data_IF_860262456588
#
_entry.id   IF_860262456588
#
_cell.length_a   1.000
_cell.length_b   1.000
_cell.length_c   1.000
_cell.angle_alpha   90.00
_cell.angle_beta   90.00
_cell.angle_gamma   90.00
#
_symmetry.space_group_name_H-M   'P 1'
#
loop_
_entity.id
_entity.type
_entity.pdbx_description
1 polymer ?
#
# COMPACT_ATOMS: atom_id res chain seq x y z
N UNK A 1 9.18 -9.73 -22.33
CA UNK A 1 8.88 -8.26 -22.31
C UNK A 1 9.57 -7.30 -22.32
N UNK A 2 9.89 -6.39 -23.09
CA UNK A 2 10.65 -5.07 -23.06
C UNK A 2 10.02 -4.25 -21.74
N UNK A 3 10.91 -3.54 -21.30
CA UNK A 3 10.18 -2.44 -20.65
C UNK A 3 9.85 -1.52 -21.09
N UNK A 4 9.86 -0.85 -22.04
CA UNK A 4 8.82 -0.05 -23.02
C UNK A 4 7.70 -0.46 -23.00
N UNK A 5 7.43 -1.82 -23.60
CA UNK A 5 6.10 -2.36 -23.62
C UNK A 5 5.00 -1.99 -22.35
N UNK A 6 5.88 -2.04 -21.39
CA UNK A 6 5.27 -2.38 -19.76
C UNK A 6 5.05 -0.44 -19.87
N UNK A 7 5.92 0.43 -20.07
CA UNK A 7 6.35 1.79 -19.37
C UNK A 7 4.59 2.09 -20.34
N UNK A 8 3.95 1.84 -21.47
CA UNK A 8 3.09 2.39 -22.09
C UNK A 8 1.53 1.62 -22.21
N UNK A 9 1.71 0.48 -21.15
CA UNK A 9 0.55 -0.25 -20.43
C UNK A 9 -0.40 0.51 -20.14
N UNK A 10 -1.62 0.81 -20.58
CA UNK A 10 -2.52 1.57 -19.68
C UNK A 10 -3.21 0.26 -19.01
N UNK A 11 -3.18 0.91 -17.27
CA UNK A 11 -3.68 -0.18 -16.43
C UNK A 11 -5.31 0.26 -16.62
N UNK A 12 -6.24 -0.42 -16.50
CA UNK A 12 -8.07 -0.04 -16.88
C UNK A 12 -8.37 -0.49 -15.48
N UNK A 13 -9.18 -0.03 -15.15
CA UNK A 13 -10.12 -0.17 -13.47
C UNK A 13 -10.92 -1.49 -14.41
N UNK A 14 -11.01 -2.37 -13.13
CA UNK A 14 -11.40 -3.61 -13.00
C UNK A 14 -13.10 -3.52 -12.15
N UNK A 15 -13.57 -4.22 -12.78
CA UNK A 15 -15.21 -4.37 -11.77
C UNK A 15 -15.13 -5.49 -10.72
N UNK A 16 -13.87 -6.21 -10.67
CA UNK A 16 -13.68 -6.94 -9.69
C UNK A 16 -11.93 -7.86 -9.77
N UNK A 17 -12.04 -7.57 -8.86
CA UNK A 17 -10.19 -8.26 -8.61
C UNK A 17 -10.41 -10.06 -9.14
N UNK A 18 -9.39 -10.79 -9.11
CA UNK A 18 -8.91 -12.20 -8.48
C UNK A 18 -8.50 -12.13 -7.26
N UNK A 19 -9.09 -12.17 -6.45
CA UNK A 19 -8.16 -12.40 -4.85
C UNK A 19 -9.01 -13.09 -4.42
N UNK A 20 -8.74 -13.90 -3.27
CA UNK A 20 -9.05 -14.72 -2.25
C UNK A 20 -10.70 -14.18 -1.96
N UNK A 21 -11.81 -15.03 -2.01
CA UNK A 21 -13.28 -14.52 -1.79
C UNK A 21 -13.45 -13.96 0.19
N UNK A 22 -12.80 -14.88 0.59
CA UNK A 22 -12.62 -14.45 2.02
C UNK A 22 -11.63 -13.15 2.40
N UNK A 23 -11.61 -12.51 1.66
CA UNK A 23 -10.83 -11.29 1.66
C UNK A 23 -11.49 -10.25 2.39
N UNK A 24 -11.09 -9.66 3.49
CA UNK A 24 -11.72 -8.40 4.20
C UNK A 24 -11.09 -7.37 3.71
N UNK A 25 -11.05 -6.09 3.51
CA UNK A 25 -10.61 -4.92 3.18
C UNK A 25 -11.24 -3.67 3.90
N UNK A 26 -10.25 -2.72 4.12
CA UNK A 26 -10.60 -1.43 4.33
C UNK A 26 -9.44 -0.15 3.75
N UNK A 27 -9.81 0.18 4.00
CA UNK A 27 -9.13 1.88 3.08
C UNK A 27 -8.95 3.08 4.39
N UNK A 28 -8.02 3.65 3.97
CA UNK A 28 -7.75 5.06 4.47
C UNK A 28 -6.86 5.92 3.94
N UNK A 29 -8.08 6.80 3.50
CA UNK A 29 -7.27 8.10 2.31
C UNK A 29 -7.54 8.90 2.86
N UNK A 30 -6.26 9.26 2.90
CA UNK A 30 -5.66 10.86 3.61
C UNK A 30 -5.73 11.98 2.34
N UNK A 31 -5.59 13.40 2.42
CA UNK A 31 -6.46 14.08 1.40
C UNK A 31 -6.13 16.04 2.13
N UNK A 32 -5.83 16.64 1.48
CA UNK A 32 -5.83 18.00 1.70
C UNK A 32 -6.55 19.13 1.41
N UNK A 33 -6.64 20.17 1.50
CA UNK A 33 -7.28 21.15 0.61
C UNK A 33 -8.74 21.17 -0.03
N UNK A 34 -9.57 19.99 0.29
CA UNK A 34 -10.94 19.88 0.20
C UNK A 34 -11.82 19.91 1.73
N UNK A 35 -12.75 20.52 1.67
CA UNK A 35 -13.71 20.82 2.75
C UNK A 35 -14.05 19.94 3.30
N UNK A 36 -13.67 19.57 4.71
CA UNK A 36 -13.97 17.90 5.17
C UNK A 36 -15.98 17.81 5.21
N UNK A 37 -16.57 18.62 6.04
CA UNK A 37 -18.25 18.83 5.88
C UNK A 37 -18.43 18.39 4.56
N UNK A 38 -17.90 19.03 3.72
CA UNK A 38 -18.59 18.72 1.73
C UNK A 38 -18.25 17.23 1.74
N UNK A 39 -17.02 17.12 1.83
CA UNK A 39 -16.58 16.21 1.38
C UNK A 39 -17.81 14.72 2.29
N UNK A 40 -17.75 15.12 3.53
CA UNK A 40 -18.47 14.05 4.14
C UNK A 40 -20.18 14.03 3.65
N UNK A 41 -20.59 14.73 3.64
CA UNK A 41 -22.04 15.05 3.01
C UNK A 41 -22.20 14.68 1.79
N UNK A 42 -21.11 14.93 0.93
CA UNK A 42 -21.61 13.99 -0.88
C UNK A 42 -21.24 12.65 -0.37
N UNK A 43 -20.13 12.14 0.22
CA UNK A 43 -20.39 10.57 0.46
C UNK A 43 -21.30 10.50 1.23
N UNK A 44 -21.94 11.25 2.26
CA UNK A 44 -23.63 10.50 2.84
C UNK A 44 -24.95 10.27 1.49
N UNK A 45 -24.48 11.47 0.61
CA UNK A 45 -25.71 11.78 -0.69
C UNK A 45 -25.40 10.37 -2.04
N UNK A 46 -23.91 9.49 -2.08
CA UNK A 46 -23.99 9.37 -2.93
C UNK A 46 -23.66 7.63 -2.61
N UNK A 47 -23.12 7.35 -1.25
CA UNK A 47 -23.02 5.91 -1.07
C UNK A 47 -24.26 5.66 -0.41
N UNK A 48 -24.46 4.28 -0.45
CA UNK A 48 -25.11 3.88 0.62
C UNK A 48 -24.26 2.79 1.39
N UNK A 49 -23.01 2.99 1.16
CA UNK A 49 -21.64 2.00 2.12
C UNK A 49 -21.76 3.34 3.14
N UNK A 50 -21.12 2.96 4.42
CA UNK A 50 -20.93 3.96 5.49
C UNK A 50 -19.56 4.53 4.87
N UNK A 51 -19.11 5.26 3.95
CA UNK A 51 -17.57 5.42 3.99
C UNK A 51 -17.76 6.90 4.48
N UNK A 52 -16.82 7.84 5.58
CA UNK A 52 -16.73 8.66 6.36
C UNK A 52 -15.43 9.49 6.57
N UNK A 53 -15.25 10.71 6.32
CA UNK A 53 -14.71 11.45 6.14
C UNK A 53 -14.45 12.19 7.55
N UNK A 54 -13.18 12.02 7.89
CA UNK A 54 -13.25 12.46 9.76
C UNK A 54 -12.06 13.52 9.50
N UNK A 55 -11.76 14.36 10.50
CA UNK A 55 -10.83 15.03 10.94
C UNK A 55 -9.14 13.52 11.04
N UNK A 56 -8.04 14.31 10.34
CA UNK A 56 -7.22 13.96 10.36
C UNK A 56 -5.81 15.33 10.94
N UNK A 57 -5.29 15.24 12.50
CA UNK A 57 -4.41 16.59 12.66
C UNK A 57 -3.09 16.79 11.31
N UNK A 58 -2.47 15.35 10.83
CA UNK A 58 -1.40 15.25 9.96
C UNK A 58 -1.75 15.90 8.45
N UNK A 59 -2.78 15.95 8.34
CA UNK A 59 -3.40 16.63 7.23
C UNK A 59 -4.62 17.53 7.11
N UNK A 60 -5.01 18.20 7.90
CA UNK A 60 -6.15 18.42 8.34
C UNK A 60 -5.09 20.28 8.74
N UNK A 61 -6.27 21.43 8.16
CA UNK A 61 -6.23 22.63 7.99
C UNK A 61 -7.04 23.56 8.35
N UNK A 62 -7.48 24.50 9.55
CA UNK A 62 -8.46 25.11 9.69
C UNK A 62 -7.98 26.71 8.59
N UNK A 63 -8.58 26.94 7.85
CA UNK A 63 -9.29 28.06 6.94
C UNK A 63 -9.89 28.86 7.40
N UNK A 64 -10.09 30.10 7.86
CA UNK A 64 -10.83 30.87 8.49
C UNK A 64 -11.92 30.01 9.28
N UNK A 65 -11.96 29.06 10.12
CA UNK A 65 -12.78 28.22 11.08
C UNK A 65 -13.21 27.07 10.26
N UNK A 66 -12.97 26.93 9.08
CA UNK A 66 -13.44 25.88 7.87
C UNK A 66 -12.29 24.83 8.28
N UNK A 67 -12.42 23.72 8.32
CA UNK A 67 -11.42 22.60 8.13
C UNK A 67 -11.29 22.35 6.49
N UNK A 68 -10.16 21.75 6.24
CA UNK A 68 -9.98 21.53 5.12
C UNK A 68 -9.31 20.08 4.98
N UNK A 69 -9.21 19.35 4.73
CA UNK A 69 -8.19 17.97 5.08
C UNK A 69 -8.78 17.30 5.13
N UNK A 70 -8.65 15.98 5.52
CA UNK A 70 -9.03 14.97 6.17
C UNK A 70 -8.77 13.63 5.65
N UNK A 71 -9.16 12.32 6.49
CA UNK A 71 -9.25 10.98 6.39
C UNK A 71 -10.30 10.34 5.71
N UNK A 72 -10.39 9.84 4.74
CA UNK A 72 -11.93 8.70 4.43
C UNK A 72 -11.57 7.43 4.97
N UNK A 73 -12.18 6.89 5.87
CA UNK A 73 -12.80 5.37 6.22
C UNK A 73 -13.40 4.89 5.10
N UNK A 74 -13.05 3.76 4.68
CA UNK A 74 -14.26 2.77 4.34
C UNK A 74 -14.81 1.62 5.70
N UNK A 75 -15.94 1.52 5.46
CA UNK A 75 -16.43 0.13 6.12
C UNK A 75 -15.50 -0.67 6.03
N UNK A 76 -15.84 -2.22 6.03
CA UNK A 76 -15.47 -3.16 5.96
C UNK A 76 -16.16 -3.57 4.76
N UNK A 77 -15.09 -3.94 3.64
CA UNK A 77 -15.07 -4.38 2.08
C UNK A 77 -15.29 -5.33 1.70
N UNK A 78 -15.83 -5.92 0.79
CA UNK A 78 -15.32 -7.22 0.50
C UNK A 78 -15.21 -7.04 -1.16
N UNK A 79 -14.12 -8.05 -1.92
CA UNK A 79 -13.94 -7.71 -3.46
C UNK A 79 -15.24 -8.41 -4.17
N UNK A 80 -16.15 -7.15 -4.42
CA UNK A 80 -17.72 -6.75 -5.17
C UNK A 80 -16.86 -6.18 -6.01
N UNK A 81 -18.08 -5.54 -7.67
CA UNK A 81 -18.49 -4.69 -8.35
C UNK A 81 -18.72 -3.30 -7.41
N UNK A 82 -19.57 -3.51 -6.63
CA UNK A 82 -20.16 -2.29 -5.56
C UNK A 82 -18.99 -2.00 -5.13
N UNK A 83 -18.01 -2.52 -4.11
CA UNK A 83 -16.75 -2.05 -3.58
C UNK A 83 -16.05 -1.39 -4.61
N UNK A 84 -15.80 -1.63 -6.05
CA UNK A 84 -15.13 -0.78 -6.75
C UNK A 84 -15.74 0.09 -7.02
N UNK A 85 -17.16 0.06 -7.62
CA UNK A 85 -18.02 1.48 -8.03
C UNK A 85 -17.71 2.52 -7.02
N UNK A 86 -17.87 1.79 -5.37
CA UNK A 86 -18.22 3.06 -4.44
C UNK A 86 -16.48 3.78 -4.33
N UNK A 87 -15.39 2.82 -4.65
CA UNK A 87 -14.39 3.60 -4.19
C UNK A 87 -14.07 4.78 -5.56
N UNK A 88 -14.18 4.25 -7.18
CA UNK A 88 -14.20 5.07 -7.72
C UNK A 88 -15.52 6.60 -7.26
N UNK A 89 -16.68 6.42 -7.17
CA UNK A 89 -17.41 7.81 -6.90
C UNK A 89 -16.90 8.21 -5.47
N UNK A 90 -15.97 7.65 -4.30
CA UNK A 90 -14.93 8.58 -3.40
C UNK A 90 -14.12 9.12 -4.23
N UNK A 91 -13.01 8.78 -5.05
CA UNK A 91 -12.24 9.67 -5.98
C UNK A 91 -12.66 10.44 -6.71
N UNK A 92 -13.75 10.43 -7.08
CA UNK A 92 -14.49 11.47 -8.00
C UNK A 92 -15.18 12.61 -7.13
N UNK A 93 -15.52 12.09 -5.69
CA UNK A 93 -16.16 12.61 -5.01
C UNK A 93 -14.79 14.18 -4.45
N UNK A 94 -13.92 13.78 -4.08
CA UNK A 94 -12.31 14.01 -3.83
C UNK A 94 -11.71 15.57 -4.76
N UNK A 95 -11.92 14.75 -5.72
CA UNK A 95 -11.74 15.33 -7.18
C UNK A 95 -12.53 16.83 -7.64
N UNK A 96 -13.92 15.92 -7.44
CA UNK A 96 -14.84 17.42 -7.94
C UNK A 96 -14.66 18.32 -6.80
N UNK A 97 -14.19 17.95 -5.38
CA UNK A 97 -14.25 18.90 -4.21
C UNK A 97 -12.77 19.62 -3.98
N UNK A 98 -11.87 19.75 -5.75
CA UNK A 98 -10.67 20.06 -5.58
C UNK A 98 -9.49 19.62 -3.98
N UNK A 99 -9.84 18.13 -3.82
CA UNK A 99 -9.07 17.45 -2.84
C UNK A 99 -7.65 17.32 -3.74
N UNK A 100 -6.28 17.69 -2.71
CA UNK A 100 -4.77 17.41 -3.35
C UNK A 100 -3.81 16.08 -2.34
N UNK A 101 -3.55 15.25 -2.99
CA UNK A 101 -2.69 14.75 -2.41
C UNK A 101 -1.03 15.25 -2.55
N UNK A 102 -0.56 15.34 -1.29
CA UNK A 102 0.64 15.98 -0.84
C UNK A 102 1.69 14.94 -0.16
N UNK A 103 2.76 15.47 -0.16
CA UNK A 103 3.85 14.75 0.45
C UNK A 103 3.69 14.38 1.69
N UNK A 104 2.06 14.69 2.75
CA UNK A 104 1.50 14.40 3.90
C UNK A 104 0.55 13.84 3.99
N UNK A 105 0.05 13.23 2.26
CA UNK A 105 -0.97 12.21 2.75
C UNK A 105 -0.38 10.53 2.23
N UNK A 106 -1.14 9.89 3.21
CA UNK A 106 -0.81 8.28 3.46
C UNK A 106 -1.93 7.75 2.76
N UNK A 107 -1.70 6.73 2.44
CA UNK A 107 -2.90 5.47 1.77
C UNK A 107 -2.77 4.19 2.65
N UNK A 108 -3.66 4.07 3.46
CA UNK A 108 -3.48 3.08 4.31
C UNK A 108 -4.24 2.18 3.69
N UNK A 109 -4.18 0.30 3.62
CA UNK A 109 -5.01 -0.44 3.33
C UNK A 109 -4.86 -1.66 4.34
N UNK A 110 -5.93 -1.92 4.95
CA UNK A 110 -6.32 -3.24 6.08
C UNK A 110 -6.17 -4.37 4.88
N UNK A 111 -5.90 -5.54 5.10
CA UNK A 111 -6.24 -6.41 4.64
C UNK A 111 -6.74 -8.02 5.93
N UNK A 112 -7.52 -8.45 5.70
CA UNK A 112 -7.73 -9.39 6.93
C UNK A 112 -6.74 -10.39 6.94
N UNK A 113 -6.69 -10.96 8.63
CA UNK A 113 -5.57 -11.96 8.64
C UNK A 113 -5.59 -13.16 8.43
N UNK A 114 -7.35 -13.34 7.60
CA UNK A 114 -7.47 -15.44 7.49
C UNK A 114 -6.83 -15.16 6.17
N UNK A 115 -6.17 -14.21 5.53
CA UNK A 115 -5.11 -14.76 4.61
C UNK A 115 -4.20 -15.29 4.86
N UNK A 116 -3.46 -15.20 5.70
CA UNK A 116 -2.06 -15.61 6.31
C UNK A 116 -2.38 -16.71 7.44
N UNK A 117 -2.13 -17.60 6.87
CA UNK A 117 -2.02 -18.85 8.13
C UNK A 117 -1.19 -18.84 9.52
N UNK A 118 -1.41 -19.28 10.44
CA UNK A 118 -0.58 -19.10 11.47
C UNK A 118 0.75 -19.60 11.46
N UNK A 119 0.91 -20.44 10.83
CA UNK A 119 2.43 -20.95 10.76
C UNK A 119 3.23 -20.11 9.10
N UNK A 120 2.78 -19.49 9.06
CA UNK A 120 3.28 -18.58 7.39
C UNK A 120 3.70 -16.77 7.92
N UNK A 121 3.27 -16.66 9.03
CA UNK A 121 3.80 -15.26 9.34
C UNK A 121 5.14 -14.78 9.36
N UNK A 122 6.28 -15.79 9.53
CA UNK A 122 7.81 -16.27 9.24
C UNK A 122 8.07 -15.90 7.71
N UNK A 123 7.18 -16.75 6.94
CA UNK A 123 7.23 -16.68 5.50
C UNK A 123 6.89 -15.28 4.63
N UNK A 124 5.80 -15.06 5.53
CA UNK A 124 5.13 -13.32 5.06
C UNK A 124 6.70 -12.56 5.17
N UNK A 125 7.21 -12.47 6.88
CA UNK A 125 8.17 -11.51 7.25
C UNK A 125 9.70 -11.65 6.36
N UNK A 126 9.81 -13.22 5.83
CA UNK A 126 10.98 -13.40 4.85
C UNK A 126 10.87 -13.06 3.90
N UNK A 127 9.59 -13.09 3.17
CA UNK A 127 9.28 -12.66 1.54
C UNK A 127 9.55 -10.82 1.66
N UNK A 128 8.68 -10.12 2.75
CA UNK A 128 8.78 -8.57 2.98
C UNK A 128 10.24 -8.10 2.63
N UNK A 129 11.28 -9.06 4.03
CA UNK A 129 12.46 -8.40 4.13
C UNK A 129 13.12 -8.37 3.09
N UNK A 130 13.09 -9.93 2.20
CA UNK A 130 14.14 -9.68 0.73
C UNK A 130 13.17 -8.47 -0.51
N UNK A 131 12.11 -8.13 -0.63
CA UNK A 131 11.43 -7.56 -1.19
C UNK A 131 10.71 -6.09 -0.79
N UNK A 132 11.38 -5.62 0.41
CA UNK A 132 10.86 -4.49 0.43
C UNK A 132 10.94 -3.14 0.14
N UNK A 133 12.57 -2.81 -0.60
CA UNK A 133 12.68 -1.63 -1.60
C UNK A 133 11.52 -1.84 -2.68
N UNK A 134 11.46 -2.46 -3.15
CA UNK A 134 10.65 -3.19 -4.14
C UNK A 134 8.89 -2.60 -3.50
N UNK A 135 8.14 -2.97 -2.51
CA UNK A 135 7.03 -2.95 -2.16
C UNK A 135 6.72 -1.47 -1.73
N UNK A 136 8.13 -0.99 -1.30
CA UNK A 136 7.80 0.58 -0.95
C UNK A 136 7.44 1.72 -2.28
N UNK A 137 8.38 1.51 -3.11
CA UNK A 137 8.25 2.16 -4.51
C UNK A 137 7.08 1.51 -5.68
N UNK A 138 6.25 0.71 -5.16
CA UNK A 138 5.55 -0.09 -5.93
C UNK A 138 4.32 0.69 -5.23
N UNK A 139 4.42 0.73 -3.61
CA UNK A 139 3.27 1.33 -2.71
C UNK A 139 3.12 3.07 -3.13
N UNK A 140 4.28 3.26 -4.01
CA UNK A 140 4.40 4.86 -3.74
C UNK A 140 3.16 5.60 -5.27
N UNK A 141 2.30 4.79 -5.49
CA UNK A 141 1.44 4.72 -6.91
C UNK A 141 2.41 5.53 -8.07
N UNK A 142 1.57 6.14 -8.37
CA UNK A 142 2.19 7.50 -9.56
C UNK A 142 2.75 8.02 -9.01
N UNK A 143 3.44 7.83 -8.02
CA UNK A 143 4.54 9.32 -7.38
C UNK A 143 5.73 8.29 -7.68
N UNK A 144 6.93 8.94 -7.76
CA UNK A 144 8.60 8.77 -8.04
C UNK A 144 9.33 8.42 -6.96
N UNK A 145 8.35 9.16 -5.39
CA UNK A 145 9.35 9.35 -4.55
C UNK A 145 8.34 8.76 -3.50
N UNK A 146 8.58 8.51 -1.88
CA UNK A 146 8.73 8.37 -0.55
C UNK A 146 7.46 9.88 -0.38
N UNK A 147 6.28 10.00 0.22
CA UNK A 147 5.94 11.15 1.21
C UNK A 147 6.68 11.46 2.35
N UNK A 148 7.02 12.87 2.32
CA UNK A 148 7.94 13.33 3.39
C UNK A 148 7.59 12.91 4.84
N UNK A 149 6.40 12.36 5.39
CA UNK A 149 5.64 11.75 6.26
C UNK A 149 6.33 9.85 6.55
N UNK A 150 6.38 9.60 5.90
CA UNK A 150 7.12 7.53 5.37
C UNK A 150 7.79 7.58 6.52
N UNK A 151 9.26 8.46 6.90
CA UNK A 151 9.81 7.66 8.15
C UNK A 151 9.29 7.90 9.72
N UNK A 152 8.12 8.37 9.63
CA UNK A 152 7.70 8.77 10.83
C UNK A 152 6.36 8.00 11.21
N UNK A 153 5.77 7.94 9.97
CA UNK A 153 3.87 6.83 10.15
C UNK A 153 3.93 5.69 9.46
N UNK A 154 5.14 5.42 8.49
CA UNK A 154 5.33 3.72 7.86
C UNK A 154 6.77 3.68 7.67
N UNK A 155 7.41 3.76 8.40
CA UNK A 155 9.26 3.33 8.82
C UNK A 155 8.81 1.83 8.29
N UNK A 156 10.40 2.15 7.86
CA UNK A 156 10.97 0.19 6.90
C UNK A 156 10.75 -0.46 8.40
N UNK A 157 10.40 -1.48 8.10
CA UNK A 157 10.01 -3.05 8.47
C UNK A 157 11.67 -3.67 8.82
N UNK A 158 12.62 -3.75 8.19
CA UNK A 158 13.67 -4.01 7.84
C UNK A 158 14.38 -4.97 9.08
N UNK A 159 15.23 -3.66 9.71
CA UNK A 159 15.76 -3.62 11.23
C UNK A 159 15.17 -4.68 12.09
N UNK A 160 13.38 -4.34 11.90
CA UNK A 160 13.05 -5.67 13.00
C UNK A 160 13.09 -6.95 12.08
N UNK A 161 12.47 -6.99 11.40
CA UNK A 161 12.33 -8.26 10.79
C UNK A 161 13.82 -9.04 10.70
N UNK A 162 14.47 -8.05 10.29
CA UNK A 162 16.14 -9.02 10.55
C UNK A 162 16.05 -9.62 11.54
N UNK A 163 15.82 -8.61 12.64
CA UNK A 163 16.12 -9.08 13.91
C UNK A 163 14.89 -10.46 14.30
N UNK A 164 13.99 -10.82 13.65
CA UNK A 164 13.45 -11.83 13.80
C UNK A 164 13.83 -12.71 12.58
N UNK A 165 14.14 -12.95 12.06
CA UNK A 165 14.81 -13.73 11.02
C UNK A 165 15.94 -14.22 11.72
N UNK A 166 16.93 -13.41 12.19
CA UNK A 166 17.98 -13.69 12.76
C UNK A 166 17.68 -14.75 14.50
N UNK A 167 16.89 -14.70 15.04
CA UNK A 167 16.22 -15.57 16.48
C UNK A 167 14.95 -16.33 16.13
N UNK A 168 15.04 -16.85 14.83
CA UNK A 168 13.88 -17.56 14.25
C UNK A 168 13.31 -18.42 14.84
N UNK A 169 14.36 -19.57 15.69
CA UNK A 169 14.16 -20.32 16.79
C UNK A 169 13.34 -20.16 18.11
N UNK A 170 13.43 -18.58 18.62
CA UNK A 170 12.96 -17.64 19.68
C UNK A 170 11.22 -18.00 19.44
N UNK A 171 11.03 -17.91 18.47
CA UNK A 171 9.42 -17.60 18.10
C UNK A 171 8.86 -18.84 17.32
N UNK A 172 7.88 -19.34 18.11
CA UNK A 172 7.55 -20.64 18.20
C UNK A 172 6.41 -20.62 17.13
N UNK A 173 5.72 -19.48 17.28
CA UNK A 173 4.46 -19.88 16.80
C UNK A 173 3.95 -18.06 16.55
N UNK A 174 2.67 -18.32 15.75
CA UNK A 174 2.45 -16.93 14.84
C UNK A 174 2.08 -15.95 16.48
N UNK A 175 1.16 -16.52 17.45
CA UNK A 175 1.39 -15.59 18.63
C UNK A 175 2.56 -14.29 18.87
N UNK A 176 4.02 -15.14 19.16
CA UNK A 176 5.14 -14.63 19.47
C UNK A 176 5.49 -13.58 18.55
N UNK A 177 5.27 -13.87 17.36
CA UNK A 177 6.01 -12.95 16.33
C UNK A 177 4.68 -11.49 16.67
N UNK A 178 3.40 -12.17 16.79
CA UNK A 178 2.34 -10.47 16.89
C UNK A 178 2.46 -9.92 17.78
N UNK A 179 3.48 -10.46 18.81
CA UNK A 179 3.40 -9.55 20.41
C UNK A 179 4.72 -8.74 20.55
N UNK A 180 5.47 -9.41 19.60
CA UNK A 180 6.47 -8.51 19.44
C UNK A 180 6.23 -6.97 18.72
N UNK A 181 5.27 -7.57 17.59
CA UNK A 181 5.56 -6.50 16.12
C UNK A 181 4.13 -5.45 16.85
N UNK A 182 3.10 -5.58 17.48
CA UNK A 182 2.05 -5.37 17.69
C UNK A 182 2.16 -3.58 18.45
N UNK A 183 3.18 -4.01 19.22
CA UNK A 183 3.40 -2.50 19.84
C UNK A 183 4.30 -1.73 19.08
N UNK A 184 4.29 -1.76 17.46
CA UNK A 184 4.87 -0.69 17.31
C UNK A 184 3.72 -0.01 16.04
N UNK A 185 3.04 0.84 16.21
CA UNK A 185 2.17 1.13 15.21
C UNK A 185 2.85 1.81 13.82
N UNK A 186 3.96 2.68 14.27
CA UNK A 186 4.74 3.48 12.72
C UNK A 186 5.08 2.68 12.04
N UNK A 187 4.92 1.73 11.71
CA UNK A 187 5.99 0.69 10.62
C UNK A 187 5.16 0.68 9.50
N UNK A 188 5.73 0.42 8.34
CA UNK A 188 5.13 0.31 6.99
C UNK A 188 4.45 -1.40 6.69
N UNK A 189 4.50 -1.72 8.07
CA UNK A 189 3.08 -3.49 7.90
C UNK A 189 3.08 -3.17 9.44
N UNK A 190 1.52 -2.87 9.83
CA UNK A 190 1.20 -3.06 10.96
C UNK A 190 0.36 -3.79 11.93
N UNK A 191 0.80 -4.47 13.28
CA UNK A 191 0.17 -5.73 13.59
C UNK A 191 -0.53 -5.66 14.57
N UNK A 192 -0.65 -4.04 15.10
CA UNK A 192 -1.38 -3.90 16.27
C UNK A 192 -2.65 -3.92 16.12
N UNK A 193 -3.05 -4.18 15.03
CA UNK A 193 -5.37 -4.24 14.80
C UNK A 193 -5.46 -5.80 14.96
N UNK A 194 -4.27 -6.92 14.75
CA UNK A 194 -4.34 -8.16 14.11
C UNK A 194 -5.16 -8.58 15.00
N UNK A 195 -5.87 -8.31 16.65
CA UNK A 195 -6.57 -8.75 17.53
C UNK A 195 -7.82 -8.32 17.66
N UNK A 196 -7.70 -6.83 17.67
CA UNK A 196 -8.94 -5.97 17.85
C UNK A 196 -9.98 -6.02 16.51
N UNK A 197 -9.28 -5.59 15.36
CA UNK A 197 -9.81 -5.81 13.84
C UNK A 197 -9.63 -6.51 12.88
N UNK A 198 -8.71 -7.88 13.33
CA UNK A 198 -8.58 -8.90 12.95
C UNK A 198 -7.94 -8.52 10.72
N UNK A 199 -7.43 -7.16 11.15
CA UNK A 199 -6.46 -6.97 9.96
C UNK A 199 -4.66 -6.63 10.33
N UNK A 200 -4.02 -6.81 9.01
CA UNK A 200 -2.86 -6.19 9.15
C UNK A 200 -3.37 -4.99 8.05
N UNK A 201 -2.36 -4.19 8.47
CA UNK A 201 -2.57 -2.73 8.18
C UNK A 201 -1.13 -2.49 7.39
N UNK A 202 -0.88 -2.12 6.07
CA UNK A 202 -0.39 -1.64 5.41
C UNK A 202 -0.55 -0.08 5.16
N UNK A 203 1.07 0.54 5.45
CA UNK A 203 0.85 2.03 5.70
C UNK A 203 2.04 2.40 5.07
N UNK A 204 2.68 1.74 4.21
CA UNK A 204 3.40 2.23 3.20
C UNK A 204 3.02 2.99 1.75
N UNK A 205 1.70 2.34 1.39
CA UNK A 205 1.11 3.43 0.17
C UNK A 205 1.22 4.86 0.27
N UNK A 206 1.40 5.67 -0.59
CA UNK A 206 0.81 7.05 -0.85
C UNK A 206 -0.30 7.22 -0.78
N UNK A 207 -1.25 8.35 -0.47
CA UNK A 207 -2.47 8.34 -0.58
C UNK A 207 -2.70 8.51 -2.56
N UNK A 208 -3.86 8.71 -2.95
CA UNK A 208 -4.29 8.37 -4.68
C UNK A 208 -5.60 9.20 -4.49
N UNK A 209 -5.83 10.08 -5.72
CA UNK A 209 -7.15 10.26 -6.13
C UNK A 209 -7.27 9.00 -7.39
N UNK A 210 -6.07 8.93 -7.79
CA UNK A 210 -6.96 7.45 -8.87
C UNK A 210 -7.03 6.36 -8.69
N UNK A 211 -8.45 5.83 -8.55
CA UNK A 211 -8.90 4.15 -8.11
C UNK A 211 -8.39 2.84 -8.70
N UNK A 212 -7.10 3.39 -9.70
CA UNK A 212 -6.88 1.72 -10.33
C UNK A 212 -5.25 1.95 -9.13
N UNK A 213 -4.75 2.74 -8.72
CA UNK A 213 -3.74 2.79 -7.58
C UNK A 213 -4.19 2.04 -6.58
N UNK A 214 -5.22 2.40 -5.63
CA UNK A 214 -5.68 1.68 -4.35
C UNK A 214 -6.39 0.30 -4.96
N UNK A 215 -7.09 -0.04 -6.33
CA UNK A 215 -7.21 -1.43 -6.63
C UNK A 215 -6.13 -2.26 -6.74
N UNK A 216 -5.05 -1.72 -7.04
CA UNK A 216 -3.98 -2.39 -7.83
C UNK A 216 -3.10 -2.72 -6.08
N UNK A 217 -2.87 -1.66 -5.21
CA UNK A 217 -2.39 -2.11 -3.78
C UNK A 217 -3.28 -2.73 -3.45
N UNK A 218 -4.66 -2.78 -2.97
CA UNK A 218 -4.91 -3.96 -2.40
C UNK A 218 -4.90 -5.24 -3.24
N UNK A 219 -4.91 -5.51 -4.44
CA UNK A 219 -4.57 -6.46 -5.19
C UNK A 219 -3.06 -7.12 -4.54
N UNK A 220 -2.34 -6.29 -4.77
CA UNK A 220 -1.02 -6.61 -4.38
C UNK A 220 -0.67 -7.63 -3.03
N UNK A 221 -1.26 -6.35 -2.30
CA UNK A 221 -1.39 -6.59 -0.87
C UNK A 221 -1.91 -8.15 -0.16
N UNK A 222 -3.27 -8.50 -0.95
CA UNK A 222 -4.11 -9.72 -0.73
C UNK A 222 -3.10 -11.09 -1.28
N UNK A 223 -3.05 -10.58 -2.60
CA UNK A 223 -2.03 -11.75 -2.83
C UNK A 223 -1.11 -11.99 -2.30
N UNK A 224 -0.16 -10.92 -1.77
CA UNK A 224 1.20 -10.74 -1.25
C UNK A 224 1.28 -11.65 0.23
N UNK A 225 -0.01 -11.91 0.87
CA UNK A 225 -0.61 -12.60 2.26
C UNK A 225 -0.83 -13.43 2.21
N UNK A 226 -1.54 -14.33 1.03
CA UNK A 226 -2.30 -15.57 0.21
C UNK A 226 -0.97 -16.52 -0.05
N UNK A 227 -0.11 -15.54 -1.00
CA UNK A 227 1.10 -16.55 -1.34
C UNK A 227 1.84 -16.70 -0.14
N UNK A 228 2.45 -16.16 0.70
CA UNK A 228 2.87 -16.56 2.00
C UNK A 228 3.20 -17.51 2.58
N UNK A 229 1.56 -17.88 1.73
CA UNK A 229 1.13 -19.73 2.91
C UNK A 229 1.88 -20.77 2.21
N UNK A 230 2.64 -20.35 1.19
CA UNK A 230 3.02 -21.82 0.13
C UNK A 230 4.30 -21.00 -0.66
N UNK A 231 4.82 -20.17 -0.23
CA UNK A 231 5.90 -19.50 -1.09
C UNK A 231 7.28 -20.55 -0.40
N UNK A 232 8.04 -20.93 -1.54
CA UNK A 232 9.42 -21.82 -0.99
C UNK A 232 10.24 -19.90 -1.15
N UNK A 233 10.42 -20.01 0.10
CA UNK A 233 11.91 -19.18 0.60
C UNK A 233 13.49 -19.24 -0.14
N UNK A 234 13.92 -18.77 -0.36
CA UNK A 234 15.31 -18.32 -0.90
C UNK A 234 15.98 -18.03 0.58
N UNK A 235 16.61 -18.95 0.98
CA UNK A 235 17.19 -18.82 2.24
C UNK A 235 18.86 -18.47 1.91
N UNK A 236 19.04 -18.61 0.50
CA UNK A 236 20.35 -18.22 0.22
C UNK A 236 20.33 -16.88 0.00
N UNK A 237 19.70 -16.13 -0.31
CA UNK A 237 18.98 -14.78 -0.60
C UNK A 237 18.87 -14.01 0.94
N UNK A 238 18.09 -14.78 1.61
CA UNK A 238 17.98 -14.26 3.06
C UNK A 238 19.85 -14.23 3.66
N UNK A 239 20.26 -14.71 3.75
CA UNK A 239 21.54 -15.36 4.47
C UNK A 239 23.10 -14.23 3.87
N UNK A 240 22.25 -13.92 2.78
CA UNK A 240 22.97 -12.97 1.68
C UNK A 240 23.10 -11.14 2.58
N UNK A 241 21.88 -11.31 2.28
CA UNK A 241 21.01 -10.07 2.77
C UNK A 241 21.17 -9.82 4.36
N UNK A 242 21.42 -10.46 5.31
CA UNK A 242 21.43 -10.45 6.57
C UNK A 242 22.65 -10.49 6.38
N UNK A 243 23.83 -10.61 5.62
CA UNK A 243 25.65 -10.18 6.24
C UNK A 243 26.06 -9.07 5.44
N UNK A 244 25.23 -8.64 4.30
CA UNK A 244 25.45 -7.23 3.40
C UNK A 244 24.77 -5.94 4.29
N UNK A 245 23.84 -6.20 5.46
CA UNK A 245 23.73 -5.01 5.75
C UNK A 245 23.98 -3.39 5.07
N UNK A 246 22.49 -3.42 4.36
CA UNK A 246 22.14 -2.46 4.03
C UNK A 246 21.20 -0.96 4.30
N UNK A 247 20.92 -0.70 5.96
CA UNK A 247 19.76 0.00 5.71
C UNK A 247 19.11 1.03 5.26
N UNK A 248 19.95 1.14 4.73
CA UNK A 248 19.72 2.47 3.56
C UNK A 248 18.47 2.18 2.61
N UNK A 249 17.21 2.93 3.05
CA UNK A 249 16.45 3.55 1.85
C UNK A 249 16.99 3.92 0.64
N UNK A 250 16.39 2.44 -0.49
CA UNK A 250 17.28 3.36 -2.20
C UNK A 250 16.25 4.27 -2.48
N UNK A 251 16.71 5.62 -2.92
CA UNK A 251 15.93 6.94 -3.37
C UNK A 251 15.23 6.12 -4.39
N UNK A 252 13.94 6.23 -4.80
CA UNK A 252 13.20 5.69 -5.57
C UNK A 252 13.54 5.62 -7.14
N UNK A 253 14.64 6.81 -7.41
CA UNK A 253 14.86 7.94 -8.43
C UNK A 253 16.72 6.66 -9.05
N UNK A 254 17.17 6.22 -7.94
CA UNK A 254 18.32 5.32 -8.07
C UNK A 254 18.00 3.77 -8.42
N UNK A 255 16.69 3.53 -8.73
CA UNK A 255 16.25 2.04 -8.95
C UNK A 255 17.63 1.34 -10.31
N UNK A 256 18.06 0.19 -9.96
CA UNK A 256 19.02 -0.32 -10.94
C UNK A 256 18.02 -1.47 -11.92
N UNK A 257 18.72 -1.94 -12.84
CA UNK A 257 18.19 -3.34 -13.48
C UNK A 257 17.83 -4.18 -12.90
N UNK A 258 18.63 -3.91 -11.26
CA UNK A 258 19.05 -5.32 -10.46
C UNK A 258 17.56 -5.39 -9.40
N UNK A 259 17.29 -4.26 -9.24
CA UNK A 259 15.86 -3.82 -8.80
C UNK A 259 14.48 -4.57 -9.38
N UNK A 260 15.18 -3.78 -10.77
CA UNK A 260 13.71 -4.38 -11.38
C UNK A 260 13.62 -6.31 -12.04
N UNK A 261 14.53 -6.74 -11.86
CA UNK A 261 14.38 -8.09 -11.76
C UNK A 261 14.00 -8.50 -10.61
N UNK A 262 14.32 -8.02 -9.42
CA UNK A 262 13.88 -8.13 -8.34
C UNK A 262 12.49 -7.86 -8.37
N UNK A 263 11.95 -7.23 -8.58
CA UNK A 263 10.53 -6.45 -9.17
C UNK A 263 9.84 -7.61 -9.78
N UNK A 264 10.29 -8.10 -10.73
CA UNK A 264 10.15 -8.76 -11.54
C UNK A 264 9.70 -10.22 -11.14
N UNK A 265 10.30 -10.80 -10.22
CA UNK A 265 10.72 -12.13 -9.75
C UNK A 265 9.77 -11.88 -8.54
N UNK A 266 9.17 -10.68 -7.30
CA UNK A 266 8.74 -10.70 -7.14
C UNK A 266 6.90 -10.52 -7.71
N UNK A 267 6.61 -10.40 -8.61
CA UNK A 267 5.60 -10.17 -9.01
C UNK A 267 5.30 -11.79 -9.64
N UNK A 268 5.94 -12.66 -10.24
CA UNK A 268 6.21 -14.02 -10.52
C UNK A 268 5.60 -14.71 -9.09
N UNK A 269 6.25 -14.47 -8.15
CA UNK A 269 6.02 -15.15 -6.35
C UNK A 269 4.74 -15.15 -6.12
N UNK A 270 4.20 -13.55 -6.50
CA UNK A 270 2.82 -13.10 -5.87
C UNK A 270 1.48 -13.39 -6.86
N UNK A 271 1.75 -13.65 -8.03
CA UNK A 271 0.98 -13.31 -8.90
C UNK A 271 0.90 -14.63 -9.82
N UNK A 272 -0.32 -15.22 -10.38
CA UNK A 272 -0.71 -16.47 -10.73
C UNK A 272 -0.84 -16.08 -12.26
N UNK A 273 -1.50 -14.95 -12.19
CA UNK A 273 -1.68 -14.79 -13.66
C UNK A 273 -1.07 -12.92 -14.65
N UNK A 274 -0.81 -13.24 -15.73
CA UNK A 274 -0.33 -12.09 -16.52
C UNK A 274 -0.43 -10.82 -16.12
N UNK A 275 -2.02 -10.23 -16.18
CA UNK A 275 -2.16 -9.28 -16.15
C UNK A 275 -2.08 -8.59 -14.90
N UNK A 276 -2.05 -9.39 -13.55
CA UNK A 276 -1.58 -8.67 -12.68
C UNK A 276 -0.28 -8.08 -12.17
N UNK A 277 1.12 -9.40 -13.04
CA UNK A 277 1.66 -9.25 -13.11
C UNK A 277 2.39 -7.65 -13.85
N UNK A 278 2.07 -7.93 -14.80
CA UNK A 278 1.75 -6.46 -15.51
C UNK A 278 1.09 -5.06 -15.07
N UNK A 279 0.07 -5.03 -14.64
CA UNK A 279 -0.06 -4.24 -13.87
C UNK A 279 0.56 -3.66 -12.18
N UNK A 280 1.52 -4.73 -11.60
CA UNK A 280 1.99 -4.38 -10.25
C UNK A 280 3.19 -4.31 -11.29
N UNK A 281 3.73 -4.12 -12.56
CA UNK A 281 5.54 -3.96 -12.78
C UNK A 281 5.21 -2.76 -13.41
N UNK A 282 3.62 -2.44 -14.04
CA UNK A 282 3.94 -0.84 -14.84
C UNK A 282 3.43 -0.04 -13.54
N UNK A 283 3.00 -0.21 -12.09
CA UNK A 283 3.11 0.99 -11.05
C UNK A 283 4.51 0.77 -10.68
N UNK A 284 5.03 -0.56 -10.56
CA UNK A 284 6.24 0.05 -10.25
C UNK A 284 7.73 0.72 -11.30
N UNK A 285 6.89 0.30 -11.82
CA UNK A 285 8.14 1.39 -13.42
C UNK A 285 7.50 2.99 -13.32
N UNK A 286 6.57 3.30 -13.07
CA UNK A 286 5.77 4.57 -13.19
C UNK A 286 6.15 4.90 -14.68
N UNK A 287 6.08 5.80 -14.92
CA UNK A 287 6.12 6.75 -15.88
C UNK A 287 7.20 6.73 -16.49
N UNK A 288 8.52 6.50 -16.78
CA UNK A 288 9.46 6.97 -17.00
C UNK A 288 10.49 7.97 -16.61
N UNK A 289 11.68 7.70 -16.87
CA UNK A 289 12.70 8.71 -16.17
C UNK A 289 12.56 10.13 -16.98
N UNK A 290 11.61 10.42 -17.99
CA UNK A 290 11.63 11.58 -18.09
C UNK A 290 11.05 12.69 -17.96
N UNK A 291 9.75 11.96 -17.41
CA UNK A 291 8.93 12.67 -16.54
C UNK A 291 8.84 12.85 -15.20
N UNK A 292 10.43 13.54 -15.33
CA UNK A 292 10.84 13.90 -13.12
C UNK A 292 10.11 13.93 -12.76
N UNK A 293 9.80 13.36 -11.21
CA UNK A 293 9.09 13.76 -10.41
C UNK A 293 7.45 14.24 -10.39
N UNK A 294 6.84 13.51 -10.54
CA UNK A 294 5.77 14.36 -10.09
C UNK A 294 5.80 14.57 -8.62
N UNK A 295 5.99 15.77 -8.60
CA UNK A 295 6.59 16.57 -7.38
C UNK A 295 4.96 16.71 -6.26
N UNK A 296 5.11 16.25 -5.57
CA UNK A 296 3.74 16.69 -4.54
C UNK A 296 3.55 18.02 -4.36
N UNK A 297 4.29 18.98 -4.66
CA UNK A 297 3.59 19.84 -4.75
C UNK A 297 3.07 20.97 -6.28
N UNK A 298 3.16 19.92 -7.19
CA UNK A 298 2.69 20.09 -8.29
C UNK A 298 1.27 19.08 -8.59
N UNK A 299 0.67 18.27 -7.40
CA UNK A 299 -0.48 17.45 -7.10
C UNK A 299 -1.98 17.66 -7.81
N UNK A 300 -2.03 19.38 -7.90
CA UNK A 300 -3.10 19.86 -8.76
C UNK A 300 -2.85 19.70 -10.62
N UNK A 301 -2.06 18.77 -11.02
CA UNK A 301 -1.99 18.16 -11.95
C UNK A 301 -2.59 16.79 -12.20
N UNK A 302 -3.21 16.22 -11.34
CA UNK A 302 -3.67 14.92 -11.22
C UNK A 302 -5.11 15.27 -11.24
N UNK A 303 -5.67 16.36 -11.12
CA UNK A 303 -7.49 16.89 -10.85
C UNK A 303 -7.73 17.00 -12.00
N UNK A 304 -6.77 17.10 -13.69
CA UNK A 304 -7.09 17.67 -14.68
C UNK A 304 -7.69 16.19 -15.56
#
# INVERSE_FOLDING_TARGET
>A
MKIDDIKDLKIEYRDKLDINPKTTIGMEIEFQNAKLKQVNKKLKRNLDTNWIAKYDATVCRSILGIMHGGEINSPILRNSEKTWEDLQIVCNILTKNKAEITEKCGGHIHIGKQLLNEDSYMNFIKLWYIYEPIIYRFSYGEFNRERESIFSYAASVRNIFRVLIMHEYNYKNSFDIVQYLSSRRKLGVNFQNIYSKETIEFRCPNSSLDPVIWQNNVNFFAHLLDKANNVEIDEEKIQYLLRCHTDKHKNVADYTKIDLNNANELANIVFDNEIDKLYFLRQYIKNGEEKRSIDFTKSKKFTK
#
